data_IF_919768449806
#
_entry.id   IF_919768449806
#
_cell.length_a   1.000
_cell.length_b   1.000
_cell.length_c   1.000
_cell.angle_alpha   90.00
_cell.angle_beta   90.00
_cell.angle_gamma   90.00
#
_symmetry.space_group_name_H-M   'P 1'
#
loop_
_entity.id
_entity.type
_entity.pdbx_description
1 polymer ?
#
# COMPACT_ATOMS: atom_id res chain seq x y z
N UNK A 1 -21.28 12.09 62.59
CA UNK A 1 -19.48 12.36 62.13
C UNK A 1 -19.48 12.71 60.93
N UNK A 2 -19.03 14.02 60.63
CA UNK A 2 -18.84 15.60 61.19
C UNK A 2 -17.43 15.47 60.26
N UNK A 3 -17.33 16.37 59.80
CA UNK A 3 -15.93 16.55 59.06
C UNK A 3 -15.92 16.62 57.61
N UNK A 4 -16.28 17.89 56.88
CA UNK A 4 -15.93 19.23 56.49
C UNK A 4 -14.25 19.70 56.85
N UNK A 5 -13.65 20.52 56.04
CA UNK A 5 -13.76 21.53 55.03
C UNK A 5 -13.02 21.76 53.89
N UNK A 6 -13.59 22.79 52.83
CA UNK A 6 -13.21 24.10 52.51
C UNK A 6 -11.81 24.34 51.67
N UNK A 7 -11.65 25.42 50.65
CA UNK A 7 -10.70 25.64 49.80
C UNK A 7 -11.11 26.06 48.39
N UNK A 8 -11.79 26.89 48.42
CA UNK A 8 -11.94 28.05 47.20
C UNK A 8 -10.90 28.67 47.15
N UNK A 9 -9.94 28.74 46.01
CA UNK A 9 -8.88 30.43 45.64
C UNK A 9 -9.23 30.79 43.73
N UNK A 10 -10.06 31.75 43.81
CA UNK A 10 -9.97 32.55 42.45
C UNK A 10 -8.71 32.95 42.12
N UNK A 11 -8.29 33.62 40.89
CA UNK A 11 -7.76 33.89 40.22
C UNK A 11 -7.95 34.19 38.84
N UNK A 12 -7.64 34.70 37.55
CA UNK A 12 -8.41 36.42 37.73
C UNK A 12 -7.10 36.92 36.80
N UNK A 13 -7.69 37.59 35.44
CA UNK A 13 -7.02 38.05 34.68
C UNK A 13 -6.27 37.74 33.80
N UNK A 14 -5.97 38.30 32.15
CA UNK A 14 -6.29 39.14 31.76
C UNK A 14 -5.25 39.79 30.56
N UNK A 15 -5.67 39.67 29.31
CA UNK A 15 -4.89 39.93 28.17
C UNK A 15 -5.61 39.88 26.52
N UNK A 16 -6.13 40.82 26.44
CA UNK A 16 -6.33 40.95 24.83
C UNK A 16 -5.56 41.71 24.20
N UNK A 17 -5.65 40.93 22.32
CA UNK A 17 -5.48 42.46 21.71
C UNK A 17 -5.49 42.16 20.12
N UNK A 18 -6.42 42.77 19.46
CA UNK A 18 -5.72 42.82 17.80
C UNK A 18 -6.69 41.58 16.98
N UNK A 19 -6.81 41.67 15.87
CA UNK A 19 -7.23 42.69 14.88
C UNK A 19 -7.71 42.83 13.84
N UNK A 20 -8.72 43.60 13.02
CA UNK A 20 -9.51 43.44 12.22
C UNK A 20 -8.53 44.29 10.98
N UNK A 21 -8.99 44.18 9.44
CA UNK A 21 -9.35 44.58 8.52
C UNK A 21 -7.85 44.12 7.38
N UNK A 22 -7.90 44.35 6.68
CA UNK A 22 -8.90 44.75 5.43
C UNK A 22 -8.38 44.79 3.57
N UNK A 23 -8.47 44.46 2.84
CA UNK A 23 -8.52 44.91 1.54
C UNK A 23 -7.94 43.63 0.00
N UNK A 24 -8.63 43.23 -0.50
CA UNK A 24 -9.25 44.00 -1.48
C UNK A 24 -8.84 44.10 -2.77
N UNK A 25 -9.95 43.74 -3.95
CA UNK A 25 -9.64 44.27 -5.56
C UNK A 25 -8.63 43.52 -6.29
N UNK A 26 -8.99 43.31 -7.58
CA UNK A 26 -9.84 43.43 -8.55
C UNK A 26 -9.49 43.43 -9.89
N UNK A 27 -9.88 42.71 -10.82
CA UNK A 27 -9.69 43.01 -12.20
C UNK A 27 -8.67 41.95 -12.69
N UNK A 28 -9.03 41.42 -14.04
CA UNK A 28 -9.67 42.45 -15.37
C UNK A 28 -9.42 41.01 -16.40
N UNK A 29 -10.11 40.49 -17.16
CA UNK A 29 -11.01 40.44 -18.53
C UNK A 29 -9.81 41.05 -20.15
N UNK A 30 -10.53 40.18 -20.93
CA UNK A 30 -10.01 40.83 -22.14
C UNK A 30 -8.98 39.12 -22.82
N UNK A 31 -9.65 38.65 -24.13
CA UNK A 31 -10.36 39.11 -24.86
C UNK A 31 -10.18 37.59 -25.97
N UNK A 32 -11.66 37.39 -26.87
CA UNK A 32 -12.18 37.61 -28.00
C UNK A 32 -10.97 37.51 -28.89
N UNK A 33 -11.86 36.68 -30.00
CA UNK A 33 -11.35 37.19 -31.63
C UNK A 33 -10.01 35.73 -31.93
N UNK A 34 -10.21 35.39 -33.35
CA UNK A 34 -11.04 35.18 -34.03
C UNK A 34 -10.37 34.19 -35.16
N UNK A 35 -11.53 33.43 -36.33
CA UNK A 35 -11.25 33.15 -38.11
C UNK A 35 -10.36 31.60 -37.98
N UNK A 36 -10.34 30.91 -38.28
CA UNK A 36 -11.09 30.96 -39.82
C UNK A 36 -10.66 29.31 -40.40
N UNK A 37 -11.76 28.09 -40.79
CA UNK A 37 -11.89 28.40 -42.42
C UNK A 37 -10.90 27.91 -43.17
N UNK A 38 -10.92 26.32 -43.55
CA UNK A 38 -10.51 25.64 -44.66
C UNK A 38 -10.77 24.60 -44.71
N UNK A 39 -12.27 24.32 -45.04
CA UNK A 39 -12.98 23.56 -46.13
C UNK A 39 -12.15 23.33 -47.48
N UNK A 40 -11.22 21.93 -47.88
CA UNK A 40 -10.54 21.61 -48.85
C UNK A 40 -11.32 19.73 -49.32
N UNK A 41 -12.07 19.58 -50.11
CA UNK A 41 -12.35 18.94 -50.84
C UNK A 41 -11.34 18.35 -52.14
N UNK A 42 -11.26 16.81 -51.88
CA UNK A 42 -10.28 16.19 -52.83
C UNK A 42 -9.87 14.90 -52.27
N UNK A 43 -9.81 13.82 -52.25
CA UNK A 43 -10.70 12.93 -52.80
C UNK A 43 -9.56 11.50 -53.61
N UNK A 44 -9.05 10.85 -52.76
CA UNK A 44 -8.90 9.98 -53.38
C UNK A 44 -9.18 8.41 -52.47
N UNK A 45 -9.74 7.56 -53.39
CA UNK A 45 -10.27 6.07 -52.79
C UNK A 45 -9.21 4.91 -52.67
N UNK A 46 -8.80 4.33 -51.57
CA UNK A 46 -8.09 3.54 -51.63
C UNK A 46 -8.43 2.57 -50.53
N UNK A 47 -9.67 1.89 -50.89
CA UNK A 47 -9.78 0.09 -50.13
C UNK A 47 -8.82 -0.43 -49.45
N UNK A 48 -8.62 -0.74 -48.54
CA UNK A 48 -8.44 -2.12 -47.50
C UNK A 48 -8.48 -1.97 -46.30
N UNK A 49 -9.09 -3.10 -45.46
CA UNK A 49 -8.13 -3.43 -44.16
C UNK A 49 -8.52 -2.33 -43.33
N UNK A 50 -9.81 -2.31 -42.48
CA UNK A 50 -9.94 -1.91 -40.99
C UNK A 50 -10.15 -3.41 -40.72
N UNK A 51 -9.16 -4.12 -39.87
CA UNK A 51 -9.51 -5.29 -38.92
C UNK A 51 -8.58 -5.24 -37.78
N UNK A 52 -9.03 -5.34 -36.70
CA UNK A 52 -8.56 -5.17 -35.48
C UNK A 52 -7.45 -4.49 -35.34
N UNK A 53 -7.69 -3.41 -34.18
CA UNK A 53 -6.72 -2.67 -33.21
C UNK A 53 -7.00 -3.02 -31.58
N UNK A 54 -7.38 -3.89 -31.33
CA UNK A 54 -8.09 -4.25 -29.84
C UNK A 54 -7.63 -5.49 -29.91
N UNK A 55 -6.36 -5.74 -28.91
CA UNK A 55 -6.05 -7.05 -28.53
C UNK A 55 -4.39 -6.91 -28.85
N UNK A 56 -3.80 -6.20 -27.54
CA UNK A 56 -2.24 -6.79 -27.23
C UNK A 56 -2.12 -5.55 -26.43
N UNK A 57 -2.67 -5.50 -25.09
CA UNK A 57 -1.99 -5.06 -23.70
C UNK A 57 -1.50 -6.62 -23.06
N UNK A 58 -0.95 -6.45 -23.38
CA UNK A 58 0.32 -7.94 -23.00
C UNK A 58 -0.14 -7.58 -21.42
N UNK A 59 -0.35 -8.56 -20.86
CA UNK A 59 -0.40 -8.39 -18.95
C UNK A 59 1.25 -7.44 -18.54
N UNK A 60 1.38 -6.84 -17.79
CA UNK A 60 2.55 -6.42 -17.34
C UNK A 60 3.28 -7.39 -16.81
N UNK A 61 4.47 -7.51 -17.46
CA UNK A 61 5.30 -8.85 -17.23
C UNK A 61 5.16 -9.22 -15.85
N UNK A 62 5.26 -10.72 -15.65
CA UNK A 62 5.54 -10.98 -14.21
C UNK A 62 7.04 -10.92 -14.76
N UNK A 63 7.66 -10.08 -14.21
CA UNK A 63 9.31 -10.03 -14.33
C UNK A 63 9.68 -11.04 -12.98
N UNK A 64 10.25 -12.16 -13.60
CA UNK A 64 10.86 -13.04 -12.59
C UNK A 64 11.76 -12.54 -11.75
N UNK A 65 11.41 -12.14 -10.78
CA UNK A 65 12.53 -11.28 -10.25
C UNK A 65 13.15 -12.15 -9.43
N UNK A 66 14.18 -12.68 -9.48
CA UNK A 66 15.53 -13.55 -8.93
C UNK A 66 15.14 -14.02 -7.75
N UNK A 67 14.78 -15.70 -7.97
CA UNK A 67 14.76 -16.69 -7.20
C UNK A 67 16.42 -17.15 -6.99
N UNK A 68 17.35 -15.95 -7.29
CA UNK A 68 18.37 -16.47 -7.43
C UNK A 68 19.49 -16.35 -6.43
N UNK A 69 18.94 -14.71 -5.48
CA UNK A 69 20.06 -14.62 -4.55
C UNK A 69 19.13 -14.99 -3.13
N UNK A 70 19.71 -16.23 -2.95
CA UNK A 70 19.07 -16.95 -1.80
C UNK A 70 19.27 -15.87 0.02
N UNK A 71 18.29 -15.09 -0.24
CA UNK A 71 18.26 -14.29 1.03
C UNK A 71 16.51 -14.51 1.16
N UNK A 72 16.97 -14.53 2.69
CA UNK A 72 15.72 -14.33 3.97
C UNK A 72 14.65 -13.69 3.50
N UNK A 73 13.55 -13.93 3.72
CA UNK A 73 12.47 -12.75 3.47
C UNK A 73 12.14 -12.16 4.31
N UNK A 74 12.17 -10.92 4.80
CA UNK A 74 12.05 -9.93 5.61
C UNK A 74 10.76 -9.05 5.77
N UNK A 75 9.61 -8.84 6.62
CA UNK A 75 8.86 -8.01 6.90
C UNK A 75 9.34 -6.44 7.84
N UNK A 76 9.15 -5.43 7.28
CA UNK A 76 9.72 -4.17 8.02
C UNK A 76 8.40 -3.44 7.67
N UNK A 77 8.21 -3.19 9.72
CA UNK A 77 6.77 -2.27 9.54
C UNK A 77 7.33 -0.71 10.10
N UNK A 78 6.92 -0.12 9.17
CA UNK A 78 7.46 1.54 9.62
C UNK A 78 6.30 2.29 9.69
N UNK A 79 6.62 3.28 10.66
CA UNK A 79 5.59 3.93 11.01
C UNK A 79 6.37 5.41 10.78
N UNK A 80 5.63 5.95 9.82
CA UNK A 80 6.05 7.75 9.29
C UNK A 80 4.99 8.53 9.54
N UNK A 81 5.52 10.19 9.63
CA UNK A 81 4.30 10.93 8.94
C UNK A 81 3.61 10.97 8.31
N UNK A 82 2.36 10.79 8.39
CA UNK A 82 1.70 11.27 7.20
C UNK A 82 1.22 12.46 6.56
N UNK A 83 2.30 12.44 5.42
CA UNK A 83 2.44 13.53 4.80
C UNK A 83 2.74 13.16 3.74
N UNK A 84 2.57 14.19 2.49
CA UNK A 84 3.01 13.95 0.74
C UNK A 84 4.51 13.68 0.89
N UNK A 85 5.19 12.47 0.29
CA UNK A 85 6.61 12.15 -0.27
C UNK A 85 6.88 11.47 0.73
N UNK A 86 6.36 10.89 2.00
CA UNK A 86 6.93 9.92 2.92
C UNK A 86 7.36 8.72 2.04
N UNK A 87 6.24 7.70 1.93
CA UNK A 87 5.87 6.67 1.08
C UNK A 87 7.29 7.09 -0.08
N UNK A 88 7.42 8.43 -0.87
CA UNK A 88 8.67 8.07 -1.65
C UNK A 88 9.99 8.52 -1.28
N UNK A 89 10.07 8.63 -0.20
CA UNK A 89 11.57 8.72 0.19
C UNK A 89 11.53 7.15 1.05
N UNK A 90 10.76 6.25 0.91
CA UNK A 90 10.51 5.22 1.73
C UNK A 90 11.41 4.19 0.71
N UNK A 91 10.55 4.31 -0.50
CA UNK A 91 10.56 3.55 -1.75
C UNK A 91 12.05 3.75 -2.31
N UNK A 92 12.51 4.93 -2.63
CA UNK A 92 13.76 5.34 -3.18
C UNK A 92 15.22 4.62 -2.14
N UNK A 93 14.89 4.35 -0.97
CA UNK A 93 15.88 4.03 -0.38
C UNK A 93 15.96 2.38 -1.05
N UNK A 94 14.78 2.34 -0.84
CA UNK A 94 14.59 0.07 -1.26
C UNK A 94 15.07 0.37 -2.89
N UNK A 95 15.19 1.34 -3.77
CA UNK A 95 15.52 1.51 -4.99
C UNK A 95 16.65 1.59 -5.01
N UNK A 96 17.59 2.62 -4.21
CA UNK A 96 18.54 2.88 -4.28
C UNK A 96 19.41 1.85 -3.63
N UNK A 97 19.62 1.26 -3.38
CA UNK A 97 19.94 -0.05 -2.82
C UNK A 97 19.62 -1.10 -3.61
N UNK A 98 18.95 -1.67 -5.11
CA UNK A 98 19.00 -2.44 -5.93
C UNK A 98 17.53 -3.88 -4.93
N UNK A 99 16.99 -3.28 -3.97
CA UNK A 99 16.24 -4.53 -3.83
C UNK A 99 14.58 -4.30 -3.78
N UNK A 100 13.99 -4.79 -4.46
CA UNK A 100 12.70 -5.25 -5.04
C UNK A 100 12.01 -5.57 -3.93
N UNK A 101 10.51 -4.80 -3.94
CA UNK A 101 9.54 -5.27 -3.08
C UNK A 101 8.57 -6.42 -3.81
N UNK A 102 8.33 -7.56 -2.86
CA UNK A 102 7.24 -8.81 -2.58
C UNK A 102 6.41 -7.90 -2.54
N UNK A 103 5.74 -7.03 -1.76
CA UNK A 103 4.63 -6.79 -1.36
C UNK A 103 5.15 -4.92 -0.03
N UNK A 104 4.12 -4.36 -0.94
CA UNK A 104 3.57 -2.96 0.18
C UNK A 104 2.41 -2.70 0.14
N UNK A 105 2.15 -2.23 1.89
CA UNK A 105 1.05 -1.75 2.27
C UNK A 105 0.77 -0.80 2.62
N UNK A 106 -0.09 0.26 2.70
CA UNK A 106 -0.19 1.22 4.03
C UNK A 106 -1.47 0.95 4.97
N UNK A 107 -1.11 1.13 6.12
CA UNK A 107 -2.10 1.01 7.11
C UNK A 107 -2.90 2.02 7.91
N UNK A 108 -4.04 1.72 8.64
CA UNK A 108 -4.45 3.36 9.12
C UNK A 108 -3.84 4.02 9.66
N UNK A 109 -3.80 5.66 9.88
CA UNK A 109 -3.23 6.36 10.55
C UNK A 109 -3.90 6.70 11.61
N UNK A 110 -2.58 6.69 12.38
CA UNK A 110 -3.04 6.96 14.01
C UNK A 110 -2.39 8.39 14.07
N UNK A 111 -3.33 9.27 14.23
CA UNK A 111 -3.05 11.30 13.71
C UNK A 111 -2.30 11.45 13.04
N UNK A 112 -1.21 11.39 12.91
CA UNK A 112 0.03 11.90 12.06
C UNK A 112 1.03 11.28 11.41
N UNK A 113 0.32 9.80 12.13
CA UNK A 113 1.57 9.05 11.99
C UNK A 113 0.46 7.69 10.99
N UNK A 114 1.31 7.75 9.72
CA UNK A 114 1.18 6.58 9.07
C UNK A 114 1.69 5.01 9.12
N UNK A 115 1.50 4.40 9.30
CA UNK A 115 1.52 2.64 8.86
C UNK A 115 1.89 2.16 7.59
N UNK A 116 3.30 1.87 7.26
CA UNK A 116 3.58 1.31 5.97
C UNK A 116 4.29 -0.17 6.39
N UNK A 117 4.17 -1.41 5.88
CA UNK A 117 4.90 -2.54 5.68
C UNK A 117 5.23 -2.92 4.33
N UNK A 118 6.31 -3.19 4.57
CA UNK A 118 7.10 -4.01 3.32
C UNK A 118 7.45 -5.04 3.58
N UNK A 119 7.21 -5.85 2.19
CA UNK A 119 8.11 -7.34 2.21
C UNK A 119 8.91 -7.38 1.04
N UNK A 120 10.27 -7.99 1.35
CA UNK A 120 11.44 -7.99 0.41
C UNK A 120 11.84 -9.06 0.91
N UNK A 121 13.07 -9.68 -0.42
CA UNK A 121 13.94 -10.85 0.13
C UNK A 121 15.25 -9.93 0.24
N UNK A 122 16.73 -10.06 0.74
CA UNK A 122 17.56 -9.78 1.55
C UNK A 122 18.40 -10.77 2.36
N UNK A 123 20.02 -10.76 2.02
CA UNK A 123 20.68 -11.10 3.35
C UNK A 123 20.66 -10.19 4.49
N UNK A 124 20.72 -10.86 5.72
CA UNK A 124 20.57 -10.45 7.14
C UNK A 124 21.61 -8.95 7.08
N UNK A 125 22.71 -9.04 5.92
CA UNK A 125 23.30 -8.04 6.03
C UNK A 125 22.88 -6.43 5.23
N UNK A 126 22.09 -7.31 4.36
CA UNK A 126 21.99 -5.85 3.16
C UNK A 126 20.32 -5.18 3.64
N UNK A 127 19.79 -6.22 4.77
CA UNK A 127 18.37 -6.10 4.99
C UNK A 127 18.91 -4.43 6.66
N UNK A 128 20.14 -5.03 6.95
CA UNK A 128 20.40 -4.20 8.20
C UNK A 128 20.40 -2.99 7.13
N UNK A 129 21.28 -2.71 6.53
CA UNK A 129 21.99 -1.66 5.70
C UNK A 129 20.64 -0.42 5.22
N UNK A 130 19.81 -1.89 4.83
CA UNK A 130 18.12 -0.84 4.64
C UNK A 130 17.84 0.10 5.49
N UNK A 131 17.60 -1.12 6.74
CA UNK A 131 16.93 -0.46 7.75
C UNK A 131 17.52 1.00 8.18
N UNK A 132 19.18 0.90 8.91
CA UNK A 132 19.82 2.37 9.28
C UNK A 132 19.49 3.30 7.81
N UNK A 133 19.19 2.82 7.00
CA UNK A 133 18.86 3.76 6.17
C UNK A 133 17.66 4.69 5.87
N UNK A 134 16.73 3.93 6.42
CA UNK A 134 15.08 4.16 6.74
C UNK A 134 15.06 4.69 7.87
N UNK A 135 15.80 4.44 8.77
CA UNK A 135 15.90 5.34 10.25
C UNK A 135 16.39 6.68 10.09
N UNK A 136 17.05 7.05 9.09
CA UNK A 136 17.67 8.25 8.84
C UNK A 136 17.11 9.09 8.52
N UNK A 137 15.81 8.49 7.84
CA UNK A 137 15.00 9.48 7.16
C UNK A 137 14.50 10.40 8.34
N UNK A 138 14.24 11.85 7.88
CA UNK A 138 13.40 12.76 8.77
C UNK A 138 11.81 12.52 9.20
N UNK A 139 11.30 11.97 7.86
CA UNK A 139 9.98 11.18 8.28
C UNK A 139 9.80 10.28 8.70
N UNK A 140 10.57 9.58 9.41
CA UNK A 140 10.11 7.90 9.78
C UNK A 140 10.46 8.37 11.12
N UNK A 141 9.44 7.64 11.91
CA UNK A 141 9.38 7.80 13.11
C UNK A 141 9.87 6.36 14.18
N UNK A 142 9.30 5.09 13.48
CA UNK A 142 9.81 4.05 13.85
C UNK A 142 9.94 2.96 12.61
N UNK A 143 10.78 2.32 12.97
CA UNK A 143 10.96 1.10 12.08
C UNK A 143 11.13 -0.64 13.23
N UNK A 144 10.29 -1.18 12.46
CA UNK A 144 10.32 -2.79 13.25
C UNK A 144 10.51 -3.51 12.29
N UNK A 145 11.46 -4.95 12.17
CA UNK A 145 12.18 -5.92 11.30
C UNK A 145 12.19 -6.84 11.96
N UNK A 146 11.15 -7.86 11.08
CA UNK A 146 10.43 -9.49 11.63
C UNK A 146 11.33 -10.19 10.41
N UNK A 147 11.68 -11.67 10.65
CA UNK A 147 11.80 -12.13 10.19
C UNK A 147 10.38 -12.40 9.05
N UNK A 148 10.45 -13.16 8.02
CA UNK A 148 9.05 -13.21 8.06
C UNK A 148 8.25 -14.89 7.79
N UNK A 149 9.03 -15.00 8.83
CA UNK A 149 8.85 -16.66 9.59
C UNK A 149 8.53 -16.44 11.59
N UNK A 150 8.67 -15.16 11.64
CA UNK A 150 8.35 -14.73 12.78
C UNK A 150 6.82 -15.01 13.18
N UNK A 151 6.34 -15.79 14.14
CA UNK A 151 4.85 -15.89 14.68
C UNK A 151 3.90 -14.57 14.59
N UNK A 152 5.08 -13.56 15.11
CA UNK A 152 4.15 -11.97 15.54
C UNK A 152 3.89 -11.49 14.18
N UNK A 153 4.48 -11.58 13.15
CA UNK A 153 4.20 -11.18 11.81
C UNK A 153 2.12 -11.52 11.64
N UNK A 154 1.63 -10.65 11.23
CA UNK A 154 0.08 -11.42 11.08
C UNK A 154 0.00 -10.61 9.50
N UNK A 155 -1.04 -11.89 8.99
CA UNK A 155 -1.45 -11.27 6.88
C UNK A 155 -2.79 -11.64 7.30
N UNK A 156 -3.27 -11.08 6.32
CA UNK A 156 -4.77 -11.45 5.81
C UNK A 156 -4.80 -12.08 4.02
N UNK A 157 -5.01 -12.91 3.91
CA UNK A 157 -5.18 -13.73 2.49
C UNK A 157 -6.51 -13.44 1.49
N UNK A 158 -6.32 -13.32 0.07
CA UNK A 158 -7.26 -13.75 -0.41
C UNK A 158 -7.10 -14.30 -1.25
N UNK A 159 -8.22 -15.27 -1.31
CA UNK A 159 -7.91 -16.62 -2.90
C UNK A 159 -8.94 -16.71 -3.43
N UNK A 160 -9.35 -15.99 -4.91
CA UNK A 160 -10.51 -16.74 -5.72
C UNK A 160 -9.92 -17.71 -6.38
N UNK A 161 -10.56 -18.95 -6.34
CA UNK A 161 -10.92 -20.08 -7.38
C UNK A 161 -11.76 -19.94 -8.77
N UNK A 162 -10.98 -20.79 -9.82
CA UNK A 162 -12.08 -20.61 -10.72
C UNK A 162 -13.66 -21.47 -10.09
N UNK A 163 -14.47 -21.44 -11.00
CA UNK A 163 -15.92 -22.08 -10.85
C UNK A 163 -16.12 -23.40 -10.81
N UNK A 164 -16.30 -23.86 -9.41
CA UNK A 164 -16.12 -25.26 -9.06
C UNK A 164 -15.01 -25.90 -8.89
N UNK A 165 -14.28 -25.31 -8.98
CA UNK A 165 -12.49 -26.14 -8.16
C UNK A 165 -12.74 -25.71 -6.82
N UNK A 166 -12.74 -26.49 -5.77
CA UNK A 166 -12.96 -26.77 -4.28
C UNK A 166 -11.50 -26.66 -3.88
N UNK A 167 -11.52 -25.46 -2.79
CA UNK A 167 -9.94 -25.27 -2.15
C UNK A 167 -10.55 -25.59 -0.90
N UNK A 168 -9.33 -25.79 -0.03
CA UNK A 168 -9.72 -25.74 1.27
C UNK A 168 -8.11 -25.70 1.87
N UNK A 169 -8.09 -24.53 2.54
CA UNK A 169 -6.43 -24.29 3.59
C UNK A 169 -5.86 -25.82 4.30
N UNK A 170 -4.56 -25.53 3.36
CA UNK A 170 -3.47 -26.52 4.28
C UNK A 170 -4.40 -27.16 5.74
N UNK A 171 -4.35 -28.40 5.93
CA UNK A 171 -4.93 -28.71 7.83
C UNK A 171 -3.50 -28.36 8.76
N UNK A 172 -2.41 -28.27 8.15
CA UNK A 172 -1.18 -27.70 8.75
C UNK A 172 -1.12 -25.86 9.22
N UNK A 173 -1.10 -25.82 8.15
CA UNK A 173 -1.08 -24.19 8.48
C UNK A 173 -2.01 -23.57 9.23
N UNK A 174 -1.58 -22.67 10.17
CA UNK A 174 -2.37 -22.31 11.74
C UNK A 174 -3.31 -20.73 11.35
N UNK A 175 -4.26 -21.34 10.96
CA UNK A 175 -5.00 -20.14 9.94
C UNK A 175 -6.44 -20.34 10.25
N UNK A 176 -7.24 -19.32 10.90
CA UNK A 176 -8.26 -18.76 10.38
C UNK A 176 -8.71 -18.45 8.75
N UNK A 177 -9.66 -19.15 8.45
CA UNK A 177 -10.32 -18.90 7.54
C UNK A 177 -11.95 -19.18 7.13
N UNK A 178 -12.53 -18.12 5.78
CA UNK A 178 -14.12 -18.58 5.90
C UNK A 178 -14.35 -18.12 4.32
N UNK A 179 -15.25 -18.43 3.62
CA UNK A 179 -15.54 -18.78 2.64
C UNK A 179 -15.73 -20.30 1.91
N UNK A 180 -16.93 -20.19 0.93
CA UNK A 180 -17.10 -21.29 0.07
C UNK A 180 -16.66 -21.31 -1.21
N UNK A 181 -15.88 -22.06 -1.80
CA UNK A 181 -15.48 -21.94 -3.22
C UNK A 181 -16.24 -22.85 -3.94
N UNK A 182 -17.10 -23.95 -3.62
CA UNK A 182 -17.89 -24.39 -4.77
C UNK A 182 -19.36 -23.78 -4.73
N UNK A 183 -19.66 -22.94 -4.01
CA UNK A 183 -20.76 -21.48 -4.53
C UNK A 183 -19.78 -20.39 -5.17
N UNK A 184 -18.71 -20.38 -5.67
CA UNK A 184 -17.60 -18.95 -6.21
C UNK A 184 -17.34 -18.07 -5.25
N UNK A 185 -17.51 -18.79 -3.79
CA UNK A 185 -17.29 -17.31 -2.75
C UNK A 185 -15.52 -17.28 -2.64
N UNK A 186 -15.19 -16.05 -2.34
CA UNK A 186 -13.56 -16.03 -2.31
C UNK A 186 -13.70 -16.90 -0.41
N UNK A 187 -11.79 -17.07 -0.80
CA UNK A 187 -11.65 -17.50 0.53
C UNK A 187 -10.80 -16.59 1.28
N UNK A 188 -11.18 -16.29 2.46
CA UNK A 188 -10.28 -15.25 3.12
C UNK A 188 -9.82 -15.95 4.14
N UNK A 189 -8.23 -15.48 4.45
CA UNK A 189 -7.88 -16.73 5.07
C UNK A 189 -7.10 -15.63 6.50
N UNK A 190 -6.98 -16.01 7.78
CA UNK A 190 -6.03 -15.00 8.37
C UNK A 190 -4.91 -15.77 9.15
N UNK A 191 -4.21 -15.26 9.69
CA UNK A 191 -2.95 -15.93 10.21
C UNK A 191 -1.40 -15.47 10.73
N UNK A 192 -0.36 -15.85 10.89
CA UNK A 192 0.80 -15.61 10.75
C UNK A 192 1.17 -15.61 9.18
N UNK A 193 1.79 -14.53 9.10
CA UNK A 193 2.54 -14.26 7.26
C UNK A 193 3.14 -15.77 6.69
N UNK A 194 3.89 -16.31 7.15
CA UNK A 194 4.36 -17.69 6.97
C UNK A 194 3.02 -18.54 6.45
N UNK A 195 2.06 -19.08 7.46
CA UNK A 195 0.94 -19.38 7.38
C UNK A 195 0.10 -19.00 6.03
N UNK A 196 -0.01 -18.24 5.93
CA UNK A 196 -1.22 -17.39 5.16
C UNK A 196 -0.29 -17.27 3.45
N UNK A 197 0.43 -16.95 3.40
CA UNK A 197 1.84 -17.48 2.26
C UNK A 197 1.49 -18.84 1.75
N UNK A 198 1.93 -19.72 2.46
CA UNK A 198 1.75 -21.53 2.31
C UNK A 198 0.07 -21.67 1.77
N UNK A 199 -0.38 -20.98 2.50
CA UNK A 199 -2.39 -21.16 2.43
C UNK A 199 -1.80 -20.94 0.62
N UNK A 200 -1.75 -19.29 0.29
CA UNK A 200 -1.84 -18.63 -0.99
C UNK A 200 -1.37 -19.16 -2.04
N UNK A 201 -0.05 -20.22 -1.53
CA UNK A 201 1.24 -21.00 -2.59
C UNK A 201 -0.20 -22.29 -2.95
N UNK A 202 -0.26 -22.75 -1.98
CA UNK A 202 -1.04 -23.91 -2.47
C UNK A 202 -2.37 -23.92 -3.01
N UNK A 203 -2.62 -22.30 -2.88
CA UNK A 203 -4.18 -22.13 -3.63
C UNK A 203 -3.91 -21.95 -4.92
N UNK A 204 -2.70 -21.49 -5.81
CA UNK A 204 -1.60 -21.17 -7.02
C UNK A 204 -1.70 -22.66 -7.65
N UNK A 205 -1.05 -23.42 -6.34
CA UNK A 205 -0.66 -24.77 -7.37
C UNK A 205 -1.75 -25.38 -7.85
N UNK A 206 -3.25 -25.24 -7.02
CA UNK A 206 -4.45 -25.50 -7.17
C UNK A 206 -5.03 -24.86 -8.47
N UNK A 207 -4.47 -23.88 -8.68
CA UNK A 207 -4.88 -22.77 -10.15
C UNK A 207 -6.28 -21.72 -9.88
N UNK A 208 -5.27 -21.18 -8.45
CA UNK A 208 -6.57 -19.70 -8.12
C UNK A 208 -6.64 -18.86 -9.10
N UNK A 209 -7.55 -17.95 -9.25
CA UNK A 209 -7.69 -17.26 -10.38
C UNK A 209 -7.11 -15.96 -10.05
N UNK A 210 -7.08 -15.27 -8.28
CA UNK A 210 -7.01 -14.10 -7.91
C UNK A 210 -6.51 -14.67 -6.84
N UNK A 211 -5.29 -13.69 -6.21
CA UNK A 211 -4.81 -14.52 -4.88
C UNK A 211 -4.19 -13.07 -4.36
N UNK A 212 -4.25 -12.39 -3.29
CA UNK A 212 -3.86 -11.34 -2.12
C UNK A 212 -2.84 -11.01 -1.23
N UNK A 213 -1.98 -11.23 -0.55
CA UNK A 213 -1.54 -11.01 1.23
C UNK A 213 -1.51 -9.85 1.75
N UNK A 214 -1.91 -9.59 2.39
CA UNK A 214 -1.20 -7.90 3.31
C UNK A 214 -0.82 -8.44 4.20
N UNK A 215 0.06 -7.70 5.23
CA UNK A 215 0.69 -8.18 6.39
C UNK A 215 0.02 -6.98 7.14
N UNK A 216 -0.58 -7.35 8.24
CA UNK A 216 -1.24 -6.20 8.85
C UNK A 216 -0.26 -5.41 9.79
N UNK A 217 -0.80 -4.29 9.79
CA UNK A 217 0.33 -3.71 10.83
C UNK A 217 -0.14 -3.74 12.27
N UNK A 218 0.96 -3.76 13.10
CA UNK A 218 0.84 -3.48 14.76
C UNK A 218 -0.01 -2.24 15.13
#
# INVERSE_FOLDING_TARGET
MSGATGGVDDGGASGATGGVDDGGASGATGGVDDGGGGVRRGGVEAERTRSARDGDRVPVGAHPHGDADGGERWVVLVRGADRPGTLTALTSVFSTRGVSFESLATGAVDGDVGAIAVTFRATARRQHLLVRTVERLSVIRSVEVRSAEDPAVRAAGVVVMPDHVPFTPPPHAAVRWSGDTSAGQPVLVEGSFADVVEVVQAARACGATTTATVVLGL
#
